data_IF_006404862178
#
_entry.id   IF_006404862178
#
_cell.length_a   1.000
_cell.length_b   1.000
_cell.length_c   1.000
_cell.angle_alpha   90.00
_cell.angle_beta   90.00
_cell.angle_gamma   90.00
#
_symmetry.space_group_name_H-M   'P 1'
#
loop_
_entity.id
_entity.type
_entity.pdbx_description
1 polymer ?
#
# COMPACT_ATOMS: atom_id res chain seq x y z
N UNK A 1 -15.70 -7.48 16.19
CA UNK A 1 -14.48 -8.43 15.61
C UNK A 1 -15.26 -8.77 13.73
N UNK A 2 -14.85 -8.53 12.58
CA UNK A 2 -15.49 -8.19 11.38
C UNK A 2 -15.73 -10.09 11.22
N UNK A 3 -17.13 -10.54 10.82
CA UNK A 3 -17.04 -11.73 10.10
C UNK A 3 -16.49 -11.83 8.80
N UNK A 4 -16.10 -12.65 8.84
CA UNK A 4 -15.43 -13.52 6.99
C UNK A 4 -16.00 -12.70 6.28
N UNK A 5 -17.37 -12.87 6.06
CA UNK A 5 -18.58 -12.17 5.02
C UNK A 5 -18.00 -10.74 4.89
N UNK A 6 -17.75 -9.85 6.26
CA UNK A 6 -17.51 -8.33 5.60
C UNK A 6 -16.09 -8.35 5.52
N UNK A 7 -15.41 -8.82 5.48
CA UNK A 7 -14.27 -8.99 5.48
C UNK A 7 -13.86 -8.88 3.59
N UNK A 8 -14.64 -9.87 3.56
CA UNK A 8 -14.41 -10.15 1.80
C UNK A 8 -15.35 -9.11 1.24
N UNK A 9 -16.41 -8.78 1.12
CA UNK A 9 -17.59 -7.49 0.49
C UNK A 9 -16.60 -6.27 0.63
N UNK A 10 -15.78 -6.05 2.11
CA UNK A 10 -14.72 -4.68 2.11
C UNK A 10 -13.12 -5.12 0.84
N UNK A 11 -13.14 -6.30 0.96
CA UNK A 11 -12.26 -6.10 -0.15
C UNK A 11 -12.75 -5.82 -1.54
N UNK A 12 -13.74 -6.57 -1.82
CA UNK A 12 -14.55 -6.29 -3.03
C UNK A 12 -14.71 -5.12 -3.33
N UNK A 13 -15.30 -3.95 -2.22
CA UNK A 13 -15.31 -3.12 -2.46
C UNK A 13 -13.79 -2.33 -3.25
N UNK A 14 -13.08 -2.29 -2.05
CA UNK A 14 -11.96 -1.93 -2.37
C UNK A 14 -11.08 -2.25 -4.08
N UNK A 15 -11.22 -3.55 -4.40
CA UNK A 15 -10.71 -3.78 -5.69
C UNK A 15 -11.88 -3.16 -6.65
N UNK A 16 -13.01 -2.97 -6.71
CA UNK A 16 -14.30 -2.10 -7.45
C UNK A 16 -13.46 -0.58 -7.37
N UNK A 17 -13.41 0.10 -6.25
CA UNK A 17 -12.76 1.08 -6.37
C UNK A 17 -11.54 1.25 -7.46
N UNK A 18 -10.57 0.61 -6.49
CA UNK A 18 -9.12 0.77 -7.64
C UNK A 18 -8.99 0.28 -8.83
N UNK A 19 -9.88 0.28 -9.71
CA UNK A 19 -10.22 -0.68 -10.92
C UNK A 19 -10.45 1.11 -11.51
N UNK A 20 -11.20 1.95 -10.91
CA UNK A 20 -11.70 2.92 -11.27
C UNK A 20 -10.99 4.17 -11.37
N UNK A 21 -9.55 3.78 -11.16
CA UNK A 21 -8.25 4.97 -11.14
C UNK A 21 -7.71 5.39 -11.65
N UNK A 22 -6.89 6.00 -12.45
CA UNK A 22 -6.59 6.46 -13.73
C UNK A 22 -4.53 6.08 -13.80
N UNK A 23 -4.15 5.93 -12.60
CA UNK A 23 -2.70 5.74 -12.53
C UNK A 23 -2.37 4.63 -11.88
N UNK A 24 -1.45 3.68 -12.19
CA UNK A 24 -1.38 2.59 -12.04
C UNK A 24 -0.12 2.75 -10.05
N UNK A 25 0.41 4.03 -10.22
CA UNK A 25 1.32 4.34 -9.01
C UNK A 25 0.15 4.44 -8.25
N UNK A 26 -1.15 5.21 -8.03
CA UNK A 26 -2.41 5.62 -7.11
C UNK A 26 -3.05 4.20 -7.09
N UNK A 27 -3.23 3.25 -7.84
CA UNK A 27 -3.71 2.23 -7.77
C UNK A 27 -2.79 1.42 -6.49
N UNK A 28 -1.72 1.54 -7.18
CA UNK A 28 -0.17 0.25 -5.80
C UNK A 28 -0.37 1.06 -4.34
N UNK A 29 -0.41 2.80 -4.59
CA UNK A 29 -0.39 3.12 -3.15
C UNK A 29 -2.12 2.58 -2.27
N UNK A 30 -3.25 2.85 -3.21
CA UNK A 30 -4.40 2.45 -2.73
C UNK A 30 -4.37 1.48 -1.74
N UNK A 31 -4.03 0.48 -2.56
CA UNK A 31 -4.20 -1.15 -2.31
C UNK A 31 -3.10 -1.05 -1.08
N UNK A 32 -1.73 -0.60 -1.00
CA UNK A 32 -1.07 -0.68 0.04
C UNK A 32 -1.54 -0.50 1.25
N UNK A 33 -2.16 1.42 1.36
CA UNK A 33 -3.26 1.87 2.37
C UNK A 33 -4.42 0.80 3.09
N UNK A 34 -4.99 0.94 2.15
CA UNK A 34 -6.64 -0.16 2.76
C UNK A 34 -6.35 -1.45 2.97
N UNK A 35 -5.39 -2.23 2.03
CA UNK A 35 -4.79 -3.29 2.93
C UNK A 35 -4.80 -3.67 4.15
N UNK A 36 -3.46 -2.05 4.45
CA UNK A 36 -2.70 -2.19 5.91
C UNK A 36 -3.80 -1.82 7.05
N UNK A 37 -5.08 -1.07 6.36
CA UNK A 37 -5.62 -0.78 7.51
C UNK A 37 -6.92 -1.87 7.55
N UNK A 38 -7.70 -2.79 6.53
CA UNK A 38 -8.54 -3.37 6.76
C UNK A 38 -7.92 -4.79 7.19
N UNK A 39 -6.87 -4.89 7.20
CA UNK A 39 -6.26 -6.10 8.44
C UNK A 39 -6.99 -7.15 7.95
N UNK A 40 -7.42 -7.81 6.73
CA UNK A 40 -7.72 -9.28 6.32
C UNK A 40 -7.43 -10.42 6.91
N UNK A 41 -6.33 -10.47 7.09
CA UNK A 41 -5.59 -11.70 7.59
C UNK A 41 -5.09 -11.75 9.56
N UNK A 42 -5.13 -12.70 10.01
CA UNK A 42 -4.79 -13.01 11.53
C UNK A 42 -2.98 -12.38 11.70
N UNK A 43 -2.50 -12.73 10.69
CA UNK A 43 -0.75 -11.73 10.77
C UNK A 43 -0.45 -11.57 8.97
N UNK A 44 0.49 -10.89 8.99
CA UNK A 44 0.74 -11.00 7.35
C UNK A 44 0.47 -9.24 6.85
N UNK A 45 -0.55 -8.50 7.11
CA UNK A 45 -1.33 -7.92 6.74
C UNK A 45 -0.35 -6.71 5.85
N UNK A 46 0.56 -6.09 6.39
CA UNK A 46 1.73 -4.95 6.12
C UNK A 46 2.55 -5.83 4.54
N UNK A 47 2.56 -6.98 5.07
CA UNK A 47 3.77 -7.65 4.09
C UNK A 47 2.58 -7.89 2.88
N UNK A 48 1.12 -8.39 2.71
CA UNK A 48 0.70 -9.02 1.68
C UNK A 48 0.38 -6.98 1.15
N UNK A 49 0.06 -6.10 2.14
CA UNK A 49 -0.46 -4.94 1.29
C UNK A 49 1.06 -4.42 0.36
N UNK A 50 2.46 -4.47 0.89
CA UNK A 50 3.60 -4.39 0.19
C UNK A 50 3.47 -5.09 -1.22
N UNK A 51 3.22 -6.83 -1.00
CA UNK A 51 3.61 -7.52 -2.30
C UNK A 51 2.33 -7.17 -3.10
N UNK A 52 1.24 -7.34 -2.86
CA UNK A 52 0.03 -6.68 -3.67
C UNK A 52 0.59 -5.15 -4.67
N UNK A 53 0.81 -3.93 -3.92
CA UNK A 53 1.33 -3.12 -4.52
C UNK A 53 2.35 -3.16 -5.71
N UNK A 54 3.37 -3.76 -5.22
CA UNK A 54 4.68 -4.17 -5.95
C UNK A 54 4.18 -4.74 -7.05
N UNK A 55 3.42 -6.22 -7.08
CA UNK A 55 2.61 -6.62 -8.01
C UNK A 55 1.75 -5.50 -9.45
N UNK A 56 1.08 -5.08 -8.90
CA UNK A 56 0.53 -3.94 -9.78
C UNK A 56 1.25 -3.23 -10.07
N UNK A 57 2.72 -2.94 -9.63
CA UNK A 57 3.35 -1.68 -10.12
C UNK A 57 4.66 -2.61 -11.39
N UNK A 58 4.37 -4.00 -10.46
CA UNK A 58 5.89 -4.68 -12.21
C UNK A 58 4.87 -5.62 -13.01
N UNK A 59 3.43 -5.44 -12.73
CA UNK A 59 2.32 -5.92 -13.89
C UNK A 59 2.08 -4.84 -15.16
N UNK A 60 2.62 -3.74 -14.43
CA UNK A 60 2.07 -2.79 -15.60
C UNK A 60 3.52 -2.20 -15.83
N UNK A 61 4.89 -2.43 -15.81
CA UNK A 61 6.48 -2.42 -16.27
C UNK A 61 6.99 -1.44 -15.34
N UNK A 62 6.27 -1.07 -14.17
CA UNK A 62 6.83 -0.03 -12.93
C UNK A 62 8.16 -0.79 -12.41
N UNK A 63 8.90 -0.12 -12.03
CA UNK A 63 10.10 -0.84 -10.66
C UNK A 63 9.12 -0.74 -9.42
N UNK A 64 9.70 -2.43 -8.82
CA UNK A 64 9.20 -3.05 -7.58
C UNK A 64 9.78 -1.59 -6.23
N UNK A 65 8.90 -1.77 -5.29
CA UNK A 65 9.60 -0.99 -4.00
C UNK A 65 10.11 -1.74 -3.05
N UNK A 66 11.02 -0.99 -2.60
CA UNK A 66 11.95 -1.88 -1.34
C UNK A 66 11.51 -0.34 -0.11
N UNK A 67 11.25 -0.85 0.61
CA UNK A 67 11.20 -0.01 2.00
C UNK A 67 12.27 -0.52 3.24
N UNK A 68 13.58 -0.79 2.69
CA UNK A 68 14.31 -1.54 3.65
C UNK A 68 15.19 -0.70 4.27
N UNK A 69 15.20 0.85 3.42
CA UNK A 69 15.36 1.92 3.98
C UNK A 69 14.94 2.95 4.61
N UNK A 70 14.21 2.67 4.81
CA UNK A 70 13.17 3.46 5.67
C UNK A 70 13.07 2.79 6.50
N UNK A 71 13.17 4.19 7.77
CA UNK A 71 12.91 3.76 9.30
C UNK A 71 12.03 3.51 9.98
N UNK A 72 12.12 2.04 10.37
CA UNK A 72 10.80 1.10 11.00
C UNK A 72 9.95 1.99 11.70
N UNK A 73 10.46 3.24 12.62
CA UNK A 73 9.42 4.11 13.13
C UNK A 73 8.65 4.50 12.62
N UNK A 74 9.73 5.39 11.52
CA UNK A 74 8.68 6.52 10.96
C UNK A 74 7.60 5.74 9.62
N UNK A 75 7.58 4.56 9.34
CA UNK A 75 6.59 3.93 8.67
C UNK A 75 5.24 3.13 10.04
N UNK A 76 5.65 3.07 10.66
CA UNK A 76 5.03 2.71 11.91
C UNK A 76 3.96 4.03 12.46
N UNK A 77 4.66 4.98 12.30
CA UNK A 77 4.12 6.73 12.76
C UNK A 77 3.26 7.01 12.21
N UNK A 78 3.32 7.02 10.53
CA UNK A 78 2.99 6.91 9.43
C UNK A 78 1.40 6.06 9.16
N UNK A 79 1.77 4.74 9.53
CA UNK A 79 0.46 4.14 9.51
C UNK A 79 -0.32 4.63 10.51
N UNK A 80 0.27 4.53 12.01
CA UNK A 80 -0.84 5.40 12.97
C UNK A 80 -1.43 6.59 12.80
N UNK A 81 -0.92 7.57 12.44
CA UNK A 81 -1.52 8.46 11.84
C UNK A 81 -2.93 8.35 11.18
N UNK A 82 -2.50 7.41 9.67
CA UNK A 82 -3.79 6.95 8.73
C UNK A 82 -5.10 6.20 10.04
N UNK A 83 -4.15 5.78 10.49
CA UNK A 83 -5.61 4.64 11.06
C UNK A 83 -6.36 5.47 12.30
N UNK A 84 -5.48 6.42 12.69
CA UNK A 84 -6.45 7.26 14.08
C UNK A 84 -6.57 8.49 13.70
N UNK A 85 -6.42 9.12 12.61
CA UNK A 85 -7.09 10.56 11.92
C UNK A 85 -6.97 10.55 9.89
N UNK A 86 -7.20 9.25 9.66
CA UNK A 86 -7.97 9.04 8.33
C UNK A 86 -6.56 9.96 7.31
N UNK A 87 -5.01 10.47 7.81
CA UNK A 87 -4.39 11.38 7.30
C UNK A 87 -3.45 10.38 6.39
N UNK A 88 -3.76 10.13 4.55
CA UNK A 88 -2.75 9.45 4.33
C UNK A 88 -0.93 10.13 4.18
N UNK A 89 -1.26 11.52 4.20
CA UNK A 89 0.04 12.13 3.73
C UNK A 89 1.17 11.71 4.12
N UNK A 90 1.60 11.60 5.28
CA UNK A 90 2.91 10.70 5.41
C UNK A 90 3.24 9.61 4.95
N UNK A 91 1.98 8.30 5.14
CA UNK A 91 2.14 6.66 4.29
C UNK A 91 2.00 7.39 2.93
N UNK A 92 1.97 8.28 2.04
CA UNK A 92 1.76 8.91 0.29
C UNK A 92 3.15 9.16 0.34
N UNK A 93 4.11 10.17 1.65
CA UNK A 93 5.37 10.74 1.22
C UNK A 93 6.23 9.70 1.18
N UNK A 94 6.31 8.58 1.92
CA UNK A 94 7.01 7.17 2.18
C UNK A 94 7.30 7.06 0.89
N UNK A 95 5.81 6.36 0.26
CA UNK A 95 5.70 5.51 -0.87
C UNK A 95 6.68 6.45 -2.35
N UNK A 96 5.97 7.45 -1.98
CA UNK A 96 7.25 8.78 -2.96
C UNK A 96 8.30 8.44 -3.29
N UNK A 97 8.62 8.87 -2.24
CA UNK A 97 10.08 8.68 -1.75
C UNK A 97 10.67 7.03 -1.90
N UNK A 98 9.76 6.18 -1.65
CA UNK A 98 10.50 4.51 -2.33
C UNK A 98 10.79 4.64 -4.14
N UNK A 99 9.49 4.93 -4.73
CA UNK A 99 9.28 5.38 -5.86
C UNK A 99 10.39 5.98 -6.60
N UNK A 100 10.61 6.77 -5.81
CA UNK A 100 11.98 8.24 -6.26
C UNK A 100 13.08 6.99 -6.43
N UNK A 101 13.16 6.24 -5.33
CA UNK A 101 14.60 5.59 -5.00
C UNK A 101 14.19 4.40 -6.09
N UNK A 102 13.62 3.92 -6.23
CA UNK A 102 13.28 2.72 -7.61
C UNK A 102 13.95 2.86 -9.29
N UNK A 103 13.32 4.48 -9.07
CA UNK A 103 14.05 5.26 -10.30
C UNK A 103 15.09 5.35 -10.42
N UNK A 104 15.65 5.89 -9.09
CA UNK A 104 17.10 6.21 -9.55
C UNK A 104 18.31 5.10 -9.26
N UNK A 105 17.94 4.08 -8.96
CA UNK A 105 18.72 3.01 -8.27
C UNK A 105 19.01 1.54 -9.26
N UNK A 106 17.19 1.53 -9.96
CA UNK A 106 17.20 -0.01 -10.98
C UNK A 106 17.15 0.51 -11.80
N UNK A 107 17.38 1.62 -12.88
CA UNK A 107 17.63 2.43 -14.15
C UNK A 107 19.19 2.38 -14.07
N UNK A 108 20.01 1.47 -15.00
CA UNK A 108 21.28 1.92 -15.15
C UNK A 108 21.60 2.63 -16.72
#
# INVERSE_FOLDING_TARGET
>A
MNTKWQIEEALEKIITHVQKLPHVVEKAFVFLATISYLQPFADGNKRTARMVSNAILLANGYCPLSYRSVDEVEFKKALILFYEQNNLFHLKRIFLEQQQFAIQHYFI
#
